data_IF_382657988471
#
_entry.id   IF_382657988471
#
_cell.length_a   1.000
_cell.length_b   1.000
_cell.length_c   1.000
_cell.angle_alpha   90.00
_cell.angle_beta   90.00
_cell.angle_gamma   90.00
#
_symmetry.space_group_name_H-M   'P 1'
#
loop_
_entity.id
_entity.type
_entity.pdbx_description
1 polymer ?
#
# COMPACT_ATOMS: atom_id res chain seq x y z
N UNK A 1 -12.59 -12.60 -7.16
CA UNK A 1 -12.61 -11.95 -6.56
C UNK A 1 -11.02 -11.80 -6.29
N UNK A 2 -10.24 -10.63 -6.03
CA UNK A 2 -8.85 -10.64 -6.61
C UNK A 2 -7.93 -10.61 -5.06
N UNK A 3 -7.72 -11.85 -4.42
CA UNK A 3 -6.82 -12.15 -3.63
C UNK A 3 -5.99 -12.02 -3.15
N UNK A 4 -4.84 -11.55 -3.77
CA UNK A 4 -3.72 -11.33 -4.21
C UNK A 4 -3.93 -9.34 -4.27
N UNK A 5 -5.06 -8.74 -5.27
CA UNK A 5 -5.05 -7.53 -5.00
C UNK A 5 -5.80 -6.60 -3.55
N UNK A 6 -6.74 -7.13 -3.08
CA UNK A 6 -7.12 -7.00 -2.01
C UNK A 6 -6.19 -6.82 -0.77
N UNK A 7 -5.13 -8.34 -1.06
CA UNK A 7 -3.93 -8.12 -0.06
C UNK A 7 -2.53 -7.16 0.08
N UNK A 8 -2.64 -6.61 -1.52
CA UNK A 8 -2.13 -5.32 -1.29
C UNK A 8 -2.63 -3.95 -1.08
N UNK A 9 -3.93 -3.96 -1.21
CA UNK A 9 -4.49 -2.57 -1.02
C UNK A 9 -4.92 -2.68 0.90
N UNK A 10 -4.85 -3.75 1.02
CA UNK A 10 -4.56 -3.85 2.66
C UNK A 10 -3.24 -3.85 3.24
N UNK A 11 -2.25 -4.17 2.97
CA UNK A 11 -1.05 -3.55 3.27
C UNK A 11 -0.50 -1.98 2.99
N UNK A 12 -1.27 -1.32 1.97
CA UNK A 12 -1.45 0.11 1.97
C UNK A 12 -1.88 0.76 3.18
N UNK A 13 -3.17 0.22 3.32
CA UNK A 13 -4.14 0.46 4.14
C UNK A 13 -3.70 0.43 5.70
N UNK A 14 -2.92 -0.29 6.13
CA UNK A 14 -2.09 -0.87 7.50
C UNK A 14 -0.97 -0.15 7.53
N UNK A 15 -0.30 0.28 6.67
CA UNK A 15 0.69 1.17 6.36
C UNK A 15 0.06 3.08 7.19
N UNK A 16 -1.55 2.83 6.90
CA UNK A 16 -1.43 4.19 7.72
C UNK A 16 -1.26 4.33 9.01
N UNK A 17 0.24 4.05 9.63
CA UNK A 17 0.74 4.91 10.38
C UNK A 17 1.10 6.47 10.91
N UNK A 18 1.06 6.94 9.47
CA UNK A 18 0.81 8.50 10.18
C UNK A 18 -0.58 9.33 10.03
N UNK A 19 -0.76 9.68 10.90
CA UNK A 19 -2.18 10.47 11.77
C UNK A 19 -2.01 11.54 10.79
N UNK A 20 -3.57 11.80 10.31
CA UNK A 20 -3.91 13.33 10.00
C UNK A 20 -3.20 14.20 10.84
N UNK A 21 -3.20 15.62 10.26
CA UNK A 21 -2.39 16.52 11.32
C UNK A 21 -3.62 16.92 12.42
N UNK A 22 -3.26 16.84 13.74
CA UNK A 22 -3.96 16.91 14.83
C UNK A 22 -4.60 18.42 14.96
N UNK A 23 -4.22 19.25 14.72
CA UNK A 23 -4.46 20.92 15.25
C UNK A 23 -5.30 21.38 13.90
N UNK A 24 -6.11 21.96 14.06
CA UNK A 24 -7.14 22.86 13.30
C UNK A 24 -6.05 23.41 12.09
N UNK A 25 -5.13 24.50 12.63
CA UNK A 25 -5.13 25.20 12.07
C UNK A 25 -3.89 23.97 11.30
N UNK A 26 -3.03 23.16 11.62
CA UNK A 26 -2.44 22.18 11.12
C UNK A 26 -3.43 21.83 9.36
N UNK A 27 -4.60 21.73 9.62
CA UNK A 27 -5.58 20.67 8.81
C UNK A 27 -5.79 22.12 7.75
N UNK A 28 -6.14 23.25 8.26
CA UNK A 28 -6.19 24.59 7.31
C UNK A 28 -5.16 24.74 6.63
N UNK A 29 -4.03 24.70 6.83
CA UNK A 29 -2.64 24.64 6.09
C UNK A 29 -2.52 23.59 5.58
N UNK A 30 -2.92 22.75 5.72
CA UNK A 30 -2.84 21.58 5.01
C UNK A 30 -3.70 21.90 3.69
N UNK A 31 -4.89 21.66 3.70
CA UNK A 31 -6.07 22.12 2.76
C UNK A 31 -5.84 22.90 1.70
N UNK A 32 -4.96 24.50 2.41
CA UNK A 32 -4.77 25.45 1.47
C UNK A 32 -3.59 25.51 0.51
N UNK A 33 -2.19 24.74 1.22
CA UNK A 33 -1.70 23.91 0.14
C UNK A 33 -2.48 22.87 -1.03
N UNK A 34 -3.32 22.21 -0.44
CA UNK A 34 -3.89 21.00 -1.89
C UNK A 34 -4.58 22.03 -2.52
N UNK A 35 -5.86 23.04 -2.10
CA UNK A 35 -6.32 23.71 -2.82
C UNK A 35 -5.60 24.71 -3.30
N UNK A 36 -4.53 25.38 -3.33
CA UNK A 36 -3.48 26.48 -3.83
C UNK A 36 -4.12 28.00 -3.10
N UNK A 37 -5.10 28.03 -2.23
CA UNK A 37 -5.67 29.44 -1.71
C UNK A 37 -6.94 29.08 -0.80
N UNK A 38 -6.59 29.70 0.15
CA UNK A 38 -7.52 30.60 0.81
C UNK A 38 -8.98 30.60 0.56
N UNK A 39 -9.24 31.28 -0.33
CA UNK A 39 -10.46 31.46 -0.79
C UNK A 39 -11.46 30.29 -1.22
N UNK A 40 -10.59 29.09 -1.88
CA UNK A 40 -11.31 28.03 -2.38
C UNK A 40 -11.65 27.25 -1.05
N UNK A 41 -10.79 27.31 -0.09
CA UNK A 41 -10.75 26.58 1.50
C UNK A 41 -11.83 26.85 1.72
N UNK A 42 -12.19 28.36 1.52
CA UNK A 42 -13.46 28.61 2.39
C UNK A 42 -14.84 28.72 1.62
N UNK A 43 -14.88 28.49 0.62
CA UNK A 43 -15.67 27.93 -0.39
C UNK A 43 -16.56 26.34 0.08
N UNK A 44 -15.10 25.61 0.18
CA UNK A 44 -15.31 24.51 0.43
C UNK A 44 -16.08 23.94 1.67
N UNK A 45 -14.97 24.55 2.56
CA UNK A 45 -15.86 24.36 4.42
C UNK A 45 -16.87 25.19 4.60
N UNK A 46 -17.42 26.19 3.48
CA UNK A 46 -18.55 27.32 4.20
C UNK A 46 -18.47 28.06 4.72
N UNK A 47 -17.53 29.11 5.20
CA UNK A 47 -16.83 29.90 6.10
C UNK A 47 -16.38 30.97 5.17
N UNK A 48 -16.13 32.41 6.35
CA UNK A 48 -15.00 33.26 5.80
C UNK A 48 -13.83 32.99 5.02
N UNK A 49 -13.47 33.44 3.71
CA UNK A 49 -11.95 33.61 3.78
C UNK A 49 -10.75 33.73 5.09
N UNK A 50 -11.30 34.83 5.45
CA UNK A 50 -10.80 35.53 6.78
C UNK A 50 -10.66 34.30 8.14
N UNK A 51 -11.40 33.75 8.27
CA UNK A 51 -11.69 32.64 8.93
C UNK A 51 -10.67 31.49 8.71
N UNK A 52 -10.43 31.17 7.81
CA UNK A 52 -9.57 30.32 6.61
C UNK A 52 -8.01 31.11 7.55
N UNK A 53 -7.75 32.22 7.07
CA UNK A 53 -6.63 33.07 7.42
C UNK A 53 -5.99 32.91 8.84
N UNK A 54 -6.99 32.80 9.49
CA UNK A 54 -6.74 33.38 11.27
C UNK A 54 -6.44 31.83 12.18
N UNK A 55 -7.12 30.53 11.04
CA UNK A 55 -6.69 29.04 11.29
C UNK A 55 -5.47 29.04 11.16
N UNK A 56 -4.92 30.07 9.92
CA UNK A 56 -3.43 29.24 9.01
C UNK A 56 -2.58 30.10 10.14
N UNK A 57 -2.75 31.02 10.31
CA UNK A 57 -1.93 31.52 11.64
C UNK A 57 -2.24 31.71 12.95
N UNK A 58 -2.87 30.71 13.26
CA UNK A 58 -3.33 29.87 14.80
C UNK A 58 -3.71 31.29 15.72
N UNK A 59 -4.46 31.96 15.08
CA UNK A 59 -5.18 32.96 16.12
C UNK A 59 -6.44 32.29 15.66
N UNK A 60 -6.91 31.43 15.30
CA UNK A 60 -8.27 30.09 15.91
C UNK A 60 -7.44 28.83 15.94
N UNK A 61 -7.85 28.36 17.32
CA UNK A 61 -7.36 26.80 17.34
C UNK A 61 -8.50 26.25 17.43
N UNK A 62 -9.42 26.74 17.92
CA UNK A 62 -10.58 25.37 18.32
C UNK A 62 -12.27 25.41 17.39
N UNK A 63 -11.79 25.00 16.24
CA UNK A 63 -13.34 25.03 15.63
C UNK A 63 -14.62 24.42 16.56
N UNK A 64 -16.02 24.69 15.95
CA UNK A 64 -17.04 24.54 16.33
C UNK A 64 -16.91 23.08 16.14
N UNK A 65 -17.74 22.14 16.70
CA UNK A 65 -17.87 20.44 16.62
C UNK A 65 -18.12 20.51 15.02
N UNK A 66 -19.33 21.25 14.04
CA UNK A 66 -19.75 21.36 13.20
C UNK A 66 -18.13 21.66 12.14
N UNK A 67 -17.31 22.40 12.43
CA UNK A 67 -16.62 22.81 11.52
C UNK A 67 -15.44 22.15 11.49
N UNK A 68 -14.75 21.92 12.99
CA UNK A 68 -13.74 20.44 13.26
C UNK A 68 -14.27 19.42 12.18
N UNK A 69 -15.73 19.08 12.03
CA UNK A 69 -15.81 17.50 11.19
C UNK A 69 -15.60 17.62 9.97
N UNK A 70 -16.04 18.64 9.43
CA UNK A 70 -15.77 19.29 7.91
C UNK A 70 -14.35 19.26 7.67
N UNK A 71 -13.63 19.92 8.55
CA UNK A 71 -12.44 20.24 8.22
C UNK A 71 -11.47 18.62 8.30
N UNK A 72 -11.86 17.81 9.09
CA UNK A 72 -11.31 16.75 9.57
C UNK A 72 -11.60 15.81 7.91
N UNK A 73 -13.32 15.69 7.61
CA UNK A 73 -13.33 14.68 6.82
C UNK A 73 -12.55 15.60 5.10
N UNK A 74 -12.33 16.25 5.06
CA UNK A 74 -12.24 17.06 3.56
C UNK A 74 -10.38 16.69 4.19
N UNK A 75 -9.68 16.40 4.82
CA UNK A 75 -9.02 16.76 5.19
C UNK A 75 -8.16 14.86 4.82
N UNK A 76 -8.96 14.19 5.60
CA UNK A 76 -8.87 12.57 5.15
C UNK A 76 -8.96 11.88 4.01
N UNK A 77 -10.06 12.68 3.31
CA UNK A 77 -10.49 12.62 1.55
C UNK A 77 -9.34 12.41 0.78
N UNK A 78 -8.24 13.74 1.10
CA UNK A 78 -7.15 13.92 0.40
C UNK A 78 -6.07 13.38 0.85
N UNK A 79 -5.55 12.91 1.79
CA UNK A 79 -4.61 12.49 2.87
C UNK A 79 -4.62 11.30 1.99
N UNK A 80 -5.52 10.47 2.70
CA UNK A 80 -6.10 9.09 2.13
C UNK A 80 -4.72 8.53 0.77
N UNK A 81 -5.07 9.22 -0.19
CA UNK A 81 -4.15 8.30 -1.65
C UNK A 81 -2.95 8.94 -1.52
N UNK A 82 -2.39 10.43 -0.70
CA UNK A 82 -1.69 10.63 -0.49
C UNK A 82 -0.32 9.47 0.12
N UNK A 83 -0.40 9.39 1.11
CA UNK A 83 -0.17 8.50 2.05
C UNK A 83 0.10 6.95 1.48
N UNK A 84 -1.01 6.35 0.75
CA UNK A 84 -1.29 5.08 -0.36
C UNK A 84 0.24 5.16 -1.26
N UNK A 85 0.36 6.57 -2.05
CA UNK A 85 1.34 6.93 -2.68
C UNK A 85 2.60 6.82 -2.63
N UNK A 86 2.54 7.46 -1.42
CA UNK A 86 3.98 7.48 -0.68
C UNK A 86 4.38 6.33 0.16
N UNK A 87 3.89 5.37 0.91
CA UNK A 87 3.69 3.86 1.24
C UNK A 87 4.08 2.79 0.04
N UNK A 88 3.18 3.04 -0.35
CA UNK A 88 3.75 2.09 -2.21
C UNK A 88 5.07 2.75 -2.53
N UNK A 89 5.14 3.57 -3.00
CA UNK A 89 6.82 4.39 -3.26
C UNK A 89 7.54 4.12 -2.36
N UNK A 90 7.61 4.10 -0.98
CA UNK A 90 8.97 3.57 -0.20
C UNK A 90 9.19 2.01 -0.13
N UNK A 91 8.00 1.44 -0.03
CA UNK A 91 8.11 -0.31 -0.26
C UNK A 91 8.72 -0.62 -1.77
N UNK A 92 8.66 0.19 -3.00
CA UNK A 92 8.72 0.13 -4.17
C UNK A 92 10.19 0.69 -4.45
N UNK A 93 10.82 1.55 -3.51
CA UNK A 93 11.92 2.00 -3.36
C UNK A 93 13.20 1.49 -1.97
N UNK A 94 12.62 1.69 -1.23
CA UNK A 94 13.74 1.43 -0.15
C UNK A 94 13.16 0.15 0.67
N UNK A 95 11.79 0.07 1.08
CA UNK A 95 11.26 -0.77 2.51
C UNK A 95 11.23 -2.30 1.95
N UNK A 96 11.24 -2.72 0.35
CA UNK A 96 10.28 -4.00 -0.26
C UNK A 96 8.52 -4.15 0.60
N UNK A 97 8.32 -5.59 0.23
CA UNK A 97 7.15 -5.98 0.54
C UNK A 97 7.14 -7.29 1.26
N UNK A 98 6.78 -7.18 2.82
CA UNK A 98 6.36 -8.90 3.34
C UNK A 98 5.19 -9.24 2.77
N UNK A 99 5.67 -10.69 2.00
CA UNK A 99 4.25 -11.66 1.98
C UNK A 99 4.50 -13.02 2.93
N UNK A 100 2.99 -12.51 3.65
CA UNK A 100 2.39 -13.86 4.27
C UNK A 100 1.80 -14.79 3.46
N UNK A 101 1.67 -16.07 3.51
CA UNK A 101 0.99 -16.98 2.66
C UNK A 101 0.82 -18.33 3.13
N UNK A 102 0.04 -18.82 2.94
CA UNK A 102 -0.41 -20.53 3.31
C UNK A 102 -0.63 -21.01 2.18
N UNK A 103 0.02 -21.56 1.21
CA UNK A 103 -0.30 -22.19 -0.21
C UNK A 103 0.53 -23.37 -0.24
N UNK A 104 -0.43 -24.29 -1.35
CA UNK A 104 0.54 -25.33 -2.06
C UNK A 104 1.38 -25.10 -2.93
N UNK A 105 2.21 -25.37 -3.39
CA UNK A 105 2.92 -24.54 -4.48
C UNK A 105 3.35 -26.22 -5.49
N UNK A 106 3.44 -25.34 -6.91
CA UNK A 106 4.06 -26.11 -7.94
C UNK A 106 5.70 -25.53 -8.39
N UNK A 107 6.33 -26.63 -8.62
CA UNK A 107 7.63 -26.87 -8.87
C UNK A 107 8.31 -27.39 -10.51
N UNK A 108 9.35 -26.02 -11.43
CA UNK A 108 9.65 -26.79 -13.09
C UNK A 108 11.06 -26.31 -12.53
N UNK A 109 11.22 -27.88 -13.11
CA UNK A 109 13.14 -27.54 -12.96
C UNK A 109 13.46 -29.07 -14.40
N UNK A 110 14.67 -28.44 -14.30
CA UNK A 110 15.08 -29.26 -15.44
C UNK A 110 14.51 -31.06 -15.66
N UNK A 111 14.77 -31.57 -14.70
CA UNK A 111 14.49 -33.25 -13.90
C UNK A 111 12.76 -33.40 -14.67
N UNK A 112 12.37 -32.50 -14.64
CA UNK A 112 10.80 -32.57 -14.52
C UNK A 112 9.87 -31.25 -13.64
N UNK A 113 8.47 -31.41 -13.69
CA UNK A 113 7.63 -30.56 -12.72
C UNK A 113 7.25 -31.59 -11.91
N UNK A 114 6.69 -30.81 -10.97
CA UNK A 114 6.03 -31.46 -9.52
C UNK A 114 5.57 -30.68 -8.48
N UNK A 115 4.06 -30.95 -8.24
CA UNK A 115 3.25 -30.15 -6.90
C UNK A 115 3.66 -30.91 -5.96
N UNK A 116 3.94 -29.82 -4.67
CA UNK A 116 4.31 -30.17 -3.56
C UNK A 116 2.48 -30.48 -3.12
N UNK A 117 2.62 -31.86 -2.27
CA UNK A 117 1.61 -32.80 -1.48
C UNK A 117 1.27 -31.31 -0.11
N UNK A 118 1.78 -30.78 0.19
CA UNK A 118 1.70 -29.76 1.43
C UNK A 118 1.66 -28.67 1.50
N UNK A 119 0.83 -28.03 2.38
CA UNK A 119 0.62 -26.57 2.05
C UNK A 119 1.98 -26.05 2.97
N UNK A 120 2.70 -24.93 2.92
CA UNK A 120 3.19 -24.18 3.20
C UNK A 120 2.99 -22.95 3.72
N UNK A 121 3.67 -22.66 5.19
CA UNK A 121 2.95 -21.45 5.76
C UNK A 121 4.66 -20.19 5.54
N UNK A 122 4.81 -19.55 4.80
CA UNK A 122 5.60 -18.68 4.36
C UNK A 122 5.61 -16.91 4.71
N UNK A 123 6.31 -16.87 5.68
CA UNK A 123 6.28 -15.11 5.65
C UNK A 123 7.96 -14.65 5.49
N UNK A 124 8.10 -13.99 3.93
CA UNK A 124 9.40 -13.84 3.47
C UNK A 124 8.93 -12.34 2.93
N UNK A 125 10.35 -11.57 3.27
CA UNK A 125 10.15 -10.20 3.15
C UNK A 125 11.09 -10.29 1.47
N UNK A 126 10.33 -9.49 0.77
CA UNK A 126 10.46 -9.63 -0.59
C UNK A 126 11.10 -7.86 -0.77
N UNK A 127 12.41 -7.74 -1.69
CA UNK A 127 13.40 -6.57 -2.12
C UNK A 127 12.09 -5.71 -2.13
N UNK A 128 12.34 -4.91 -2.82
CA UNK A 128 11.77 -3.34 -3.65
C UNK A 128 11.58 -3.44 -4.80
N UNK A 129 12.15 -3.98 -5.64
CA UNK A 129 12.20 -4.62 -6.93
C UNK A 129 10.98 -5.62 -7.42
N UNK A 130 10.21 -6.57 -6.12
CA UNK A 130 8.82 -6.99 -6.33
C UNK A 130 7.65 -6.61 -5.74
N UNK A 131 8.34 -5.42 -4.59
CA UNK A 131 7.20 -4.33 -4.13
C UNK A 131 7.07 -3.53 -5.64
N UNK A 132 7.38 -3.11 -6.02
CA UNK A 132 7.67 -2.32 -7.26
C UNK A 132 6.82 -3.02 -8.16
N UNK A 133 7.35 -3.91 -8.82
CA UNK A 133 6.20 -5.25 -10.17
C UNK A 133 5.19 -5.13 -9.60
N UNK A 134 4.41 -5.66 -8.39
CA UNK A 134 3.20 -6.17 -8.09
C UNK A 134 2.43 -4.73 -7.99
N UNK A 135 3.36 -3.61 -7.34
CA UNK A 135 2.32 -2.02 -7.42
C UNK A 135 1.85 -1.92 -8.65
N UNK A 136 2.96 -1.79 -9.46
CA UNK A 136 3.12 -1.25 -10.81
C UNK A 136 1.90 -2.28 -11.18
N UNK A 137 2.03 -3.39 -11.37
CA UNK A 137 0.88 -4.96 -12.32
C UNK A 137 -0.48 -4.20 -11.44
N UNK A 138 -1.00 -3.73 -10.49
CA UNK A 138 -2.25 -3.71 -9.80
C UNK A 138 -2.84 -2.33 -10.59
N UNK A 139 -1.99 -1.00 -10.80
CA UNK A 139 -2.15 0.07 -10.98
C UNK A 139 -2.85 0.36 -12.44
N UNK A 140 -1.49 -0.81 -13.08
CA UNK A 140 -2.25 -1.31 -14.46
C UNK A 140 -3.14 -2.22 -15.06
N UNK A 141 -4.12 -2.57 -13.98
CA UNK A 141 -5.04 -3.41 -13.76
C UNK A 141 -4.93 -4.65 -14.02
N UNK A 142 -3.81 -5.51 -13.43
CA UNK A 142 -3.95 -6.47 -13.94
C UNK A 142 -4.33 -7.60 -13.39
N UNK A 143 -4.93 -9.07 -13.58
CA UNK A 143 -5.34 -9.86 -12.86
C UNK A 143 -4.91 -10.12 -11.66
N UNK A 144 -5.62 -11.42 -10.90
CA UNK A 144 -5.37 -11.77 -9.49
C UNK A 144 -3.89 -12.66 -9.87
N UNK A 145 -3.87 -13.51 -11.19
CA UNK A 145 -3.49 -14.46 -11.58
C UNK A 145 -2.20 -14.01 -12.16
N UNK A 146 -1.69 -12.47 -12.82
CA UNK A 146 -0.67 -12.01 -13.37
C UNK A 146 -0.04 -11.43 -11.24
N UNK A 147 -0.70 -11.12 -10.77
CA UNK A 147 -0.11 -10.56 -9.44
C UNK A 147 0.47 -12.32 -8.57
N UNK A 148 -0.19 -13.28 -8.83
CA UNK A 148 -0.19 -14.39 -8.59
C UNK A 148 1.38 -14.92 -9.05
N UNK A 149 1.62 -14.61 -10.27
CA UNK A 149 2.78 -15.06 -10.78
C UNK A 149 3.86 -14.32 -10.33
N UNK A 150 3.99 -12.78 -10.65
CA UNK A 150 4.94 -12.12 -9.63
C UNK A 150 5.36 -12.68 -8.26
N UNK A 151 4.41 -12.79 -7.96
CA UNK A 151 4.42 -13.46 -6.10
C UNK A 151 5.37 -14.78 -6.29
N UNK A 152 5.16 -15.71 -7.06
CA UNK A 152 5.44 -16.92 -6.96
C UNK A 152 6.91 -16.70 -7.65
N UNK A 153 7.01 -15.85 -8.39
CA UNK A 153 8.39 -15.66 -9.00
C UNK A 153 9.68 -14.66 -7.81
N UNK A 154 9.23 -14.10 -6.88
CA UNK A 154 9.81 -13.32 -6.15
C UNK A 154 10.06 -14.48 -4.82
N UNK A 155 8.99 -15.42 -4.55
CA UNK A 155 8.90 -16.43 -3.66
C UNK A 155 10.35 -17.49 -4.07
N UNK A 156 10.46 -17.70 -6.03
CA UNK A 156 11.47 -18.69 -6.24
C UNK A 156 12.57 -18.08 -5.89
N UNK A 157 13.02 -16.64 -6.15
CA UNK A 157 14.16 -16.20 -6.23
C UNK A 157 14.74 -15.70 -4.66
N UNK A 158 13.90 -15.29 -3.70
CA UNK A 158 14.33 -15.13 -2.31
C UNK A 158 14.20 -16.29 -1.43
N UNK A 159 12.87 -16.49 -1.29
CA UNK A 159 12.89 -17.95 -0.57
C UNK A 159 13.73 -19.37 -0.93
N UNK A 160 13.32 -19.67 -1.80
CA UNK A 160 13.70 -21.22 -2.57
C UNK A 160 14.87 -21.00 -3.14
N UNK A 161 15.83 -20.08 -3.79
CA UNK A 161 16.80 -19.53 -4.14
C UNK A 161 17.77 -19.29 -3.29
N UNK A 162 17.45 -18.14 -2.65
CA UNK A 162 18.30 -17.49 -1.41
C UNK A 162 18.83 -16.96 -2.15
N UNK A 163 18.73 -16.31 -3.13
CA UNK A 163 19.45 -15.13 -3.97
C UNK A 163 20.59 -15.39 -4.86
N UNK A 164 20.13 -17.01 -5.22
CA UNK A 164 21.22 -17.70 -6.06
C UNK A 164 22.36 -18.39 -5.23
N UNK A 165 21.75 -19.17 -3.89
CA UNK A 165 22.61 -19.37 -3.30
C UNK A 165 22.81 -21.05 -3.10
N UNK A 166 21.69 -21.15 -3.30
CA UNK A 166 20.49 -23.12 -3.64
C UNK A 166 19.74 -22.83 -5.07
N UNK A 167 19.20 -23.53 -4.85
CA UNK A 167 18.22 -24.48 -6.29
C UNK A 167 18.48 -23.62 -7.49
N UNK A 168 19.63 -23.15 -7.76
CA UNK A 168 19.97 -22.46 -9.18
C UNK A 168 18.87 -23.05 -10.36
N UNK A 169 18.70 -24.61 -10.65
CA UNK A 169 18.11 -24.97 -11.26
C UNK A 169 16.69 -24.93 -11.28
N UNK A 170 15.92 -24.64 -10.48
CA UNK A 170 15.19 -24.49 -10.12
C UNK A 170 14.49 -23.31 -11.21
N UNK A 171 13.22 -23.52 -11.82
CA UNK A 171 13.12 -22.72 -13.58
C UNK A 171 11.91 -22.10 -12.88
N UNK A 172 10.57 -22.43 -12.35
CA UNK A 172 9.33 -22.02 -11.95
C UNK A 172 8.82 -22.33 -11.19
N UNK A 173 8.82 -21.61 -10.02
CA UNK A 173 7.61 -21.86 -8.68
C UNK A 173 6.17 -21.04 -9.01
N UNK A 174 5.08 -21.90 -8.67
CA UNK A 174 3.69 -21.80 -9.02
C UNK A 174 2.48 -21.99 -7.37
N UNK A 175 2.09 -20.93 -7.43
CA UNK A 175 0.60 -21.25 -6.34
C UNK A 175 -0.07 -22.66 -7.16
N UNK A 176 -0.49 -23.07 -6.45
CA UNK A 176 -1.56 -24.38 -6.80
C UNK A 176 -2.69 -24.70 -5.98
N UNK A 177 -2.85 -23.99 -4.76
CA UNK A 177 -4.05 -23.91 -3.96
C UNK A 177 -3.53 -22.71 -2.81
N UNK A 178 -4.63 -21.76 -2.77
CA UNK A 178 -4.08 -20.78 -2.07
C UNK A 178 -5.07 -20.68 -0.66
N UNK A 179 -4.66 -20.85 0.63
CA UNK A 179 -5.56 -20.24 1.73
C UNK A 179 -5.61 -19.41 2.56
N UNK A 180 -4.46 -18.92 2.00
CA UNK A 180 -4.28 -17.61 2.68
C UNK A 180 -3.16 -16.84 2.05
N UNK A 181 -3.39 -15.52 1.66
CA UNK A 181 -2.36 -14.55 1.73
C UNK A 181 -2.29 -13.01 2.36
N UNK A 182 -1.84 -12.43 2.30
CA UNK A 182 -1.65 -11.52 3.26
C UNK A 182 -0.22 -10.55 2.54
N UNK A 183 -0.45 -8.83 2.98
CA UNK A 183 0.80 -8.25 2.18
C UNK A 183 0.70 -7.22 3.36
N UNK A 184 1.88 -6.83 3.81
CA UNK A 184 2.51 -5.76 4.48
C UNK A 184 3.96 -4.96 4.47
N UNK A 185 3.85 -3.23 4.18
CA UNK A 185 4.32 -2.68 4.17
C UNK A 185 5.79 -2.45 5.34
#
# INVERSE_FOLDING_TARGET
>A
MSMFGDGLDKAVQKAFTRPIPKSAGAQMRYLVKQLKGTKAVAQMLRVSQRTVERYVKDQLKRPRKDLAARIEGEVKRRWQPQIREKAKKTAATTGGIVIDTRARLGYTAPIGTTDQDRIRHLTVALPPQYAARLFDAQEQGATDRELQKIAAEALKEVYFQDGGRRAGSLEEVRFTDVQHIDFDL
#
